data_IF_366435044468
#
_entry.id   IF_366435044468
#
_cell.length_a   1.000
_cell.length_b   1.000
_cell.length_c   1.000
_cell.angle_alpha   90.00
_cell.angle_beta   90.00
_cell.angle_gamma   90.00
#
_symmetry.space_group_name_H-M   'P 1'
#
loop_
_entity.id
_entity.type
_entity.pdbx_description
1 polymer ?
#
# COMPACT_ATOMS: atom_id res chain seq x y z
N UNK A 1 -11.61 15.56 -0.15
CA UNK A 1 -11.27 13.81 -0.66
C UNK A 1 -11.67 13.21 0.36
N UNK A 2 -12.49 12.23 0.24
CA UNK A 2 -12.63 10.91 1.37
C UNK A 2 -11.73 10.01 0.84
N UNK A 3 -11.82 8.65 1.99
CA UNK A 3 -11.00 8.26 2.09
C UNK A 3 -11.23 6.65 1.19
N UNK A 4 -12.81 6.74 1.50
CA UNK A 4 -13.84 6.14 0.27
C UNK A 4 -13.96 6.46 -1.23
N UNK A 5 -13.70 7.69 -1.39
CA UNK A 5 -13.54 7.95 -2.88
C UNK A 5 -11.77 7.96 -3.04
N UNK A 6 -11.13 7.59 -2.74
CA UNK A 6 -9.74 7.09 -3.03
C UNK A 6 -9.79 5.79 -3.22
N UNK A 7 -10.52 5.23 -2.36
CA UNK A 7 -10.22 3.33 -2.83
C UNK A 7 -11.58 3.32 -4.24
N UNK A 8 -12.71 4.03 -4.49
CA UNK A 8 -13.08 3.80 -5.69
C UNK A 8 -12.35 4.29 -6.76
N UNK A 9 -11.54 5.36 -6.72
CA UNK A 9 -10.49 5.66 -7.90
C UNK A 9 -9.14 4.63 -8.17
N UNK A 10 -8.79 4.22 -6.64
CA UNK A 10 -7.71 2.69 -6.87
C UNK A 10 -8.35 1.38 -7.30
N UNK A 11 -9.82 1.01 -7.49
CA UNK A 11 -10.47 0.28 -8.03
C UNK A 11 -10.63 0.60 -9.38
N UNK A 12 -11.24 1.69 -9.74
CA UNK A 12 -10.93 1.93 -11.37
C UNK A 12 -9.66 1.93 -12.28
N UNK A 13 -8.28 2.20 -11.32
CA UNK A 13 -7.10 2.73 -11.60
C UNK A 13 -6.92 1.06 -12.08
N UNK A 14 -7.20 0.22 -11.14
CA UNK A 14 -6.54 -1.47 -11.40
C UNK A 14 -7.85 -2.14 -12.13
N UNK A 15 -9.41 -1.90 -12.43
CA UNK A 15 -9.84 -2.74 -13.65
C UNK A 15 -9.45 -2.38 -14.69
N UNK A 16 -9.39 -1.32 -15.07
CA UNK A 16 -9.56 -0.06 -16.26
C UNK A 16 -10.70 -0.34 -16.76
N UNK A 17 -11.33 -0.18 -15.87
CA UNK A 17 -13.52 -0.34 -16.36
C UNK A 17 -14.10 0.20 -15.31
N UNK A 18 -14.82 1.25 -15.35
CA UNK A 18 -15.97 1.84 -14.13
C UNK A 18 -16.74 0.70 -14.19
N UNK A 19 -17.33 -0.38 -15.12
CA UNK A 19 -18.64 -0.86 -14.92
C UNK A 19 -18.05 -2.02 -14.18
N UNK A 20 -16.94 -2.58 -14.00
CA UNK A 20 -16.19 -3.94 -13.05
C UNK A 20 -15.81 -3.14 -12.06
N UNK A 21 -15.32 -1.93 -11.78
CA UNK A 21 -14.76 -1.65 -10.60
C UNK A 21 -16.34 -1.51 -9.69
N UNK A 22 -17.34 -0.87 -10.47
CA UNK A 22 -18.70 -0.40 -9.80
C UNK A 22 -19.12 -1.80 -9.00
N UNK A 23 -19.38 -3.02 -9.84
CA UNK A 23 -19.58 -4.07 -9.42
C UNK A 23 -19.20 -4.81 -8.38
N UNK A 24 -17.68 -5.02 -8.44
CA UNK A 24 -16.79 -4.86 -7.41
C UNK A 24 -16.27 -4.41 -6.24
N UNK A 25 -17.11 -3.33 -6.00
CA UNK A 25 -17.48 -2.25 -5.10
C UNK A 25 -18.96 -2.68 -4.39
N UNK A 26 -19.66 -3.26 -4.59
CA UNK A 26 -20.94 -3.24 -4.78
C UNK A 26 -21.68 -1.70 -4.49
N UNK A 27 -21.49 -0.96 -5.88
CA UNK A 27 -22.24 0.22 -6.34
C UNK A 27 -22.77 0.73 -7.50
N UNK A 28 -23.80 1.49 -7.88
CA UNK A 28 -23.87 1.42 -9.52
C UNK A 28 -22.61 2.29 -10.13
N UNK A 29 -23.18 2.05 -11.23
CA UNK A 29 -21.82 2.65 -11.93
C UNK A 29 -21.85 4.33 -12.35
N UNK A 30 -23.40 4.46 -12.68
CA UNK A 30 -23.54 6.21 -12.02
C UNK A 30 -23.10 7.02 -10.89
N UNK A 31 -23.11 5.86 -9.68
CA UNK A 31 -22.50 6.30 -8.69
C UNK A 31 -21.39 6.64 -8.46
N UNK A 32 -20.44 5.11 -9.07
CA UNK A 32 -18.96 5.49 -9.04
C UNK A 32 -18.25 6.45 -9.82
N UNK A 33 -18.78 6.68 -10.92
CA UNK A 33 -18.94 7.86 -12.40
C UNK A 33 -19.06 9.24 -11.78
N UNK A 34 -19.82 9.55 -10.67
CA UNK A 34 -20.04 10.72 -10.47
C UNK A 34 -19.36 10.92 -9.05
N UNK A 35 -18.77 10.35 -8.11
CA UNK A 35 -17.64 10.36 -7.22
C UNK A 35 -16.56 10.50 -7.46
N UNK A 36 -16.17 10.11 -8.89
CA UNK A 36 -14.64 10.50 -9.53
C UNK A 36 -15.00 11.53 -10.21
N UNK A 37 -15.76 12.19 -11.14
CA UNK A 37 -15.89 13.34 -11.28
C UNK A 37 -15.97 14.16 -10.42
N UNK A 38 -16.66 14.43 -9.14
CA UNK A 38 -16.44 14.97 -8.30
C UNK A 38 -14.72 15.42 -7.76
N UNK A 39 -14.20 14.03 -7.96
CA UNK A 39 -12.85 14.08 -6.83
C UNK A 39 -11.68 15.41 -8.10
N UNK A 40 -11.92 14.56 -9.51
CA UNK A 40 -11.38 15.41 -10.56
C UNK A 40 -11.76 17.00 -10.06
N UNK A 41 -13.00 17.16 -10.04
CA UNK A 41 -13.18 18.66 -9.73
C UNK A 41 -12.83 19.02 -8.58
N UNK A 42 -13.01 18.33 -7.81
CA UNK A 42 -12.43 19.21 -6.37
C UNK A 42 -10.84 19.13 -6.17
N UNK A 43 -9.52 18.50 -7.51
CA UNK A 43 -8.42 18.41 -7.22
C UNK A 43 -8.11 19.25 -8.77
N UNK A 44 -9.12 19.85 -9.47
CA UNK A 44 -8.92 20.53 -10.33
C UNK A 44 -8.17 20.06 -11.73
N UNK A 45 -8.05 18.77 -11.58
CA UNK A 45 -7.48 18.12 -12.61
C UNK A 45 -7.87 16.53 -12.97
N UNK A 46 -8.08 16.46 -14.04
CA UNK A 46 -8.51 14.93 -14.84
C UNK A 46 -7.59 13.35 -14.57
N UNK A 47 -8.40 12.80 -13.84
CA UNK A 47 -7.27 11.64 -13.36
C UNK A 47 -7.29 10.61 -14.26
N UNK A 48 -8.59 10.71 -15.38
CA UNK A 48 -8.46 9.49 -16.56
C UNK A 48 -8.93 9.50 -17.97
N UNK A 49 -7.90 9.24 -18.58
CA UNK A 49 -8.34 8.97 -19.92
C UNK A 49 -9.76 8.02 -20.53
N UNK A 50 -11.12 9.01 -20.43
CA UNK A 50 -12.17 7.95 -20.91
C UNK A 50 -12.28 8.00 -22.46
N UNK A 51 -12.45 6.80 -23.01
CA UNK A 51 -12.20 6.33 -24.08
C UNK A 51 -13.99 5.02 -24.02
N UNK A 52 -14.37 5.19 -25.03
CA UNK A 52 -15.60 4.21 -25.26
C UNK A 52 -15.35 2.95 -24.13
N UNK A 53 -14.09 2.29 -24.47
CA UNK A 53 -13.79 0.60 -24.41
C UNK A 53 -13.00 0.80 -22.74
N UNK A 54 -12.20 1.82 -22.31
CA UNK A 54 -11.14 1.45 -21.47
C UNK A 54 -11.07 2.95 -20.77
N UNK A 55 -10.89 3.40 -19.48
CA UNK A 55 -10.39 4.04 -18.61
C UNK A 55 -8.92 4.02 -18.39
N UNK A 56 -7.85 4.78 -18.97
CA UNK A 56 -6.78 4.95 -18.57
C UNK A 56 -6.03 6.11 -17.77
N UNK A 57 -5.14 5.82 -16.99
CA UNK A 57 -4.58 6.96 -15.94
C UNK A 57 -4.00 7.95 -16.64
N UNK A 58 -3.97 9.58 -16.36
CA UNK A 58 -3.38 10.87 -17.10
C UNK A 58 -2.09 10.54 -15.59
N UNK A 59 -1.47 11.28 -16.44
CA UNK A 59 0.00 11.00 -15.05
C UNK A 59 -0.43 11.78 -13.62
N UNK A 60 -1.70 12.80 -14.01
CA UNK A 60 -1.86 12.90 -13.04
C UNK A 60 -2.79 12.04 -11.97
N UNK A 61 -3.38 11.49 -12.60
CA UNK A 61 -3.65 9.69 -11.87
C UNK A 61 -2.69 9.42 -11.61
N UNK A 62 -2.11 9.15 -12.48
CA UNK A 62 -0.83 7.99 -11.98
C UNK A 62 0.13 8.12 -10.31
N UNK A 63 0.10 9.63 -10.01
CA UNK A 63 0.78 10.35 -9.19
C UNK A 63 -0.52 10.07 -7.99
N UNK A 64 -1.45 10.15 -8.09
CA UNK A 64 -2.82 10.15 -7.20
C UNK A 64 -2.61 8.42 -7.04
N UNK A 65 -2.45 8.01 -7.78
CA UNK A 65 -3.01 6.51 -7.18
C UNK A 65 -1.26 5.50 -6.30
N UNK A 66 -0.23 6.55 -6.51
CA UNK A 66 0.85 5.92 -5.53
C UNK A 66 0.30 6.58 -4.47
N UNK A 67 0.42 7.97 -4.56
CA UNK A 67 -0.47 8.71 -3.27
C UNK A 67 -1.29 8.14 -2.09
N UNK A 68 -2.78 8.04 -3.51
CA UNK A 68 -4.12 7.03 -2.68
C UNK A 68 -3.29 5.44 -2.02
N UNK A 69 -2.77 5.00 -2.56
CA UNK A 69 -1.97 3.80 -2.37
C UNK A 69 -1.42 3.69 -0.53
N UNK A 70 -0.58 4.37 -0.29
CA UNK A 70 -0.01 4.88 0.61
C UNK A 70 -1.26 5.47 1.62
N UNK A 71 -1.58 6.36 1.74
CA UNK A 71 -3.01 6.98 2.39
C UNK A 71 -3.86 5.63 2.80
N UNK A 72 -4.51 5.06 1.89
CA UNK A 72 -5.30 3.75 2.25
C UNK A 72 -4.23 2.71 3.32
N UNK A 73 -3.48 2.16 2.63
CA UNK A 73 -2.70 1.22 3.51
C UNK A 73 -2.04 1.84 4.97
N UNK A 74 -1.84 3.02 5.17
CA UNK A 74 -2.09 3.56 6.36
C UNK A 74 -3.14 3.61 7.44
N UNK A 75 -4.30 4.05 7.00
CA UNK A 75 -5.42 3.81 7.54
C UNK A 75 -5.56 2.68 7.69
N UNK A 76 -5.51 1.39 7.04
CA UNK A 76 -6.26 0.26 6.87
C UNK A 76 -4.62 -0.89 8.15
N UNK A 77 -3.36 -0.19 7.86
CA UNK A 77 -2.65 -0.15 9.10
C UNK A 77 -3.20 0.18 10.13
N UNK A 78 -3.60 1.68 10.90
CA UNK A 78 -3.99 2.31 11.83
C UNK A 78 -5.20 1.70 12.34
N UNK A 79 -6.35 0.83 11.42
CA UNK A 79 -7.31 0.48 12.09
C UNK A 79 -7.03 -1.00 12.71
N UNK A 80 -6.50 -1.81 12.00
CA UNK A 80 -5.58 -3.26 12.61
C UNK A 80 -4.94 -2.92 13.67
N UNK A 81 -4.08 -2.03 14.03
CA UNK A 81 -3.63 -1.54 15.39
C UNK A 81 -4.16 -1.33 16.50
N UNK A 82 -5.72 -0.49 16.19
CA UNK A 82 -6.23 -0.33 17.28
C UNK A 82 -7.56 -1.17 17.55
N UNK A 83 -7.81 -2.57 16.88
CA UNK A 83 -8.14 -3.79 17.19
C UNK A 83 -7.56 -4.49 18.03
N UNK A 84 -6.50 -4.44 17.84
CA UNK A 84 -5.66 -5.84 18.84
C UNK A 84 -4.95 -5.08 19.89
N UNK A 85 -6.35 -5.27 20.92
CA UNK A 85 -5.96 -4.64 22.11
C UNK A 85 -5.95 -6.09 23.29
N UNK A 86 -5.39 -7.24 22.90
CA UNK A 86 -5.25 -8.19 23.69
C UNK A 86 -4.23 -9.12 23.59
N UNK A 87 -3.38 -9.71 24.50
CA UNK A 87 -2.15 -11.07 25.06
C UNK A 87 -1.96 -11.68 23.77
N UNK A 88 -2.14 -12.09 22.75
CA UNK A 88 -1.37 -12.69 21.85
C UNK A 88 -0.65 -11.95 20.79
N UNK A 89 0.14 -12.17 20.64
CA UNK A 89 0.93 -11.56 19.00
C UNK A 89 0.33 -11.70 18.32
N UNK A 90 -0.71 -10.81 17.56
CA UNK A 90 -1.82 -10.63 16.01
C UNK A 90 -1.01 -9.34 15.52
N UNK A 91 -1.25 -9.84 14.22
CA UNK A 91 -0.79 -8.07 13.25
C UNK A 91 -0.33 -8.48 12.15
N UNK A 92 0.55 -7.61 11.55
CA UNK A 92 1.12 -7.69 10.61
C UNK A 92 2.41 -6.97 10.36
N UNK A 93 3.28 -7.63 10.07
CA UNK A 93 4.75 -6.82 10.10
C UNK A 93 5.08 -6.92 8.65
N UNK A 94 5.36 -5.35 8.20
CA UNK A 94 5.60 -5.22 6.78
C UNK A 94 7.09 -4.82 6.77
N UNK A 95 8.02 -5.67 5.56
CA UNK A 95 9.47 -6.00 5.82
C UNK A 95 9.74 -5.40 3.95
N UNK A 96 10.62 -4.75 4.86
CA UNK A 96 11.10 -3.57 3.03
C UNK A 96 12.40 -4.51 3.09
N UNK A 97 12.69 -5.75 1.65
CA UNK A 97 13.68 -6.17 1.70
C UNK A 97 14.16 -6.54 -0.13
N UNK A 98 15.83 -6.24 -0.34
CA UNK A 98 16.09 -5.88 -1.55
C UNK A 98 16.28 -8.05 -2.06
N UNK A 99 16.05 -8.13 -3.69
CA UNK A 99 16.37 -8.89 -4.00
C UNK A 99 18.00 -9.48 -3.78
N UNK A 100 18.65 -10.45 -2.29
CA UNK A 100 19.57 -10.56 -2.11
C UNK A 100 19.79 -11.60 -1.21
N UNK A 101 20.69 -12.52 -0.99
CA UNK A 101 21.03 -13.49 0.45
C UNK A 101 20.50 -13.24 1.63
N UNK A 102 20.34 -11.76 1.89
CA UNK A 102 19.62 -11.43 2.70
C UNK A 102 17.88 -11.87 2.94
N UNK A 103 17.16 -12.31 1.46
CA UNK A 103 15.94 -12.68 1.84
C UNK A 103 15.61 -14.39 2.18
N UNK A 104 16.97 -15.38 2.18
CA UNK A 104 16.84 -16.54 2.80
C UNK A 104 17.16 -16.27 4.23
N UNK A 105 17.98 -15.68 4.76
CA UNK A 105 17.79 -15.28 6.23
C UNK A 105 16.77 -15.23 6.74
N UNK A 106 15.94 -13.81 5.87
CA UNK A 106 14.75 -13.21 6.71
C UNK A 106 13.91 -14.72 6.59
N UNK A 107 13.43 -15.17 5.43
CA UNK A 107 12.56 -16.13 5.06
C UNK A 107 12.95 -17.18 6.23
N UNK A 108 14.17 -17.58 7.03
CA UNK A 108 14.35 -18.70 7.88
C UNK A 108 14.09 -18.16 9.35
N UNK A 109 13.90 -17.14 9.71
CA UNK A 109 13.81 -16.08 10.58
C UNK A 109 11.99 -16.16 11.04
N UNK A 110 11.34 -15.41 9.46
CA UNK A 110 9.78 -15.69 9.67
C UNK A 110 9.37 -16.81 9.86
N UNK A 111 10.06 -18.05 9.33
CA UNK A 111 9.38 -19.33 9.44
C UNK A 111 9.35 -19.50 11.10
N UNK A 112 10.47 -19.82 11.79
CA UNK A 112 10.79 -19.79 13.58
C UNK A 112 9.53 -19.09 13.80
N UNK A 113 9.91 -17.29 13.62
CA UNK A 113 8.88 -16.64 14.52
C UNK A 113 7.38 -16.97 14.21
N UNK A 114 6.72 -17.22 12.90
CA UNK A 114 5.22 -17.60 12.70
C UNK A 114 4.65 -19.28 13.60
N UNK A 115 5.89 -20.33 14.09
CA UNK A 115 5.46 -21.16 14.53
C UNK A 115 5.33 -21.14 16.03
N UNK A 116 6.02 -19.80 16.83
CA UNK A 116 5.39 -19.44 17.87
C UNK A 116 4.07 -18.31 17.73
N UNK A 117 4.05 -17.65 16.92
CA UNK A 117 3.27 -17.10 16.87
C UNK A 117 2.47 -16.97 15.37
N UNK A 118 1.51 -17.92 15.59
CA UNK A 118 0.78 -18.23 14.33
C UNK A 118 -0.08 -17.37 13.59
N UNK A 119 -0.73 -16.45 14.43
CA UNK A 119 -0.92 -15.03 14.15
C UNK A 119 -1.08 -13.88 13.54
N UNK A 120 0.78 -13.99 13.59
CA UNK A 120 1.16 -12.73 12.68
C UNK A 120 1.51 -13.50 11.75
N UNK A 121 1.36 -11.96 10.61
CA UNK A 121 1.36 -12.15 9.13
C UNK A 121 2.44 -11.46 8.97
N UNK A 122 3.18 -12.06 7.66
CA UNK A 122 4.53 -10.95 6.88
C UNK A 122 4.10 -10.37 5.77
N UNK A 123 4.34 -9.08 5.72
CA UNK A 123 4.21 -8.77 4.06
C UNK A 123 5.60 -7.95 3.87
N UNK A 124 6.10 -8.85 2.62
CA UNK A 124 7.20 -8.59 2.10
C UNK A 124 7.42 -7.73 0.73
N UNK A 125 7.67 -6.22 1.31
CA UNK A 125 7.85 -5.75 -0.34
C UNK A 125 9.38 -5.49 -0.58
N UNK A 126 9.63 -5.67 -1.93
CA UNK A 126 11.05 -5.81 -2.35
C UNK A 126 11.11 -4.97 -3.05
N UNK A 127 12.08 -3.78 -3.23
CA UNK A 127 12.76 -2.80 -3.51
C UNK A 127 13.91 -2.61 -3.52
N UNK A 128 14.35 -1.55 -4.12
CA UNK A 128 16.12 -1.04 -3.44
C UNK A 128 15.63 -0.37 -2.49
N UNK A 129 17.32 0.30 -2.09
CA UNK A 129 17.03 0.72 0.01
C UNK A 129 16.56 2.07 -0.53
N UNK A 130 16.80 3.08 -1.67
CA UNK A 130 15.76 4.10 -1.03
C UNK A 130 14.64 4.16 -1.56
N UNK A 131 13.80 3.48 -1.82
CA UNK A 131 12.46 3.04 -2.05
C UNK A 131 12.00 2.49 -0.68
N UNK A 132 12.74 1.56 -0.09
CA UNK A 132 12.47 0.89 1.27
C UNK A 132 12.99 2.08 2.10
N UNK A 133 13.81 3.16 2.61
CA UNK A 133 13.67 3.96 3.46
C UNK A 133 12.47 5.15 3.22
N UNK A 134 12.39 5.45 1.84
CA UNK A 134 10.96 6.36 1.74
C UNK A 134 9.95 5.39 2.43
N UNK A 135 10.06 4.47 2.35
CA UNK A 135 8.55 3.92 3.16
C UNK A 135 8.20 3.58 4.36
N UNK A 136 9.88 3.39 5.25
CA UNK A 136 9.79 3.20 6.52
C UNK A 136 9.58 4.66 6.89
N UNK A 137 10.23 5.88 6.55
CA UNK A 137 10.03 6.89 6.78
C UNK A 137 8.27 7.87 6.73
N UNK A 138 7.49 7.16 5.95
CA UNK A 138 6.33 6.99 5.89
C UNK A 138 5.04 5.89 6.38
N UNK A 139 5.46 5.57 7.71
CA UNK A 139 5.47 4.50 8.30
C UNK A 139 4.52 3.57 7.60
N UNK A 140 4.89 2.65 6.59
CA UNK A 140 4.87 1.74 5.72
C UNK A 140 5.11 0.83 5.58
N UNK A 141 6.18 0.45 6.00
CA UNK A 141 7.05 -0.57 6.46
C UNK A 141 7.58 -0.43 7.85
N UNK A 142 7.69 -1.47 8.38
CA UNK A 142 7.77 -1.47 9.75
C UNK A 142 9.23 -1.75 10.07
N UNK A 143 10.22 -2.27 9.08
CA UNK A 143 11.47 -2.54 8.86
C UNK A 143 12.39 -2.37 7.54
N UNK A 144 13.34 -2.63 7.56
CA UNK A 144 13.89 -2.40 5.95
C UNK A 144 15.22 -3.79 6.32
N UNK A 145 15.63 -4.77 5.65
CA UNK A 145 16.69 -5.55 5.54
C UNK A 145 17.07 -4.89 4.18
N UNK A 146 18.59 -4.11 4.65
CA UNK A 146 19.19 -3.29 3.67
C UNK A 146 20.92 -3.97 3.69
N UNK A 147 22.04 -4.01 2.59
CA UNK A 147 22.55 -4.16 2.52
C UNK A 147 23.84 -3.55 2.41
N UNK A 148 24.69 -3.00 3.44
CA UNK A 148 25.88 -2.40 3.04
C UNK A 148 26.87 -1.79 1.99
N UNK A 149 27.04 -0.59 1.77
CA UNK A 149 26.95 0.75 2.33
C UNK A 149 25.83 1.05 2.16
N UNK A 150 25.02 1.39 3.22
CA UNK A 150 23.46 2.56 3.13
C UNK A 150 23.76 3.50 3.92
N UNK A 151 22.95 4.64 3.77
CA UNK A 151 22.68 5.84 4.29
C UNK A 151 21.41 5.84 5.08
N UNK A 152 21.25 5.28 6.25
CA UNK A 152 19.92 5.02 7.29
C UNK A 152 19.92 6.44 8.27
N UNK A 153 20.80 7.43 7.52
CA UNK A 153 20.16 9.04 8.57
C UNK A 153 20.26 8.63 10.07
N UNK A 154 19.03 8.92 10.53
CA UNK A 154 18.41 8.89 11.74
C UNK A 154 18.01 7.71 12.23
N UNK A 155 18.00 7.30 11.79
CA UNK A 155 16.87 5.32 11.91
C UNK A 155 17.57 4.82 12.61
N UNK A 156 16.99 3.60 13.27
CA UNK A 156 18.07 3.12 14.08
C UNK A 156 18.83 1.61 13.51
N UNK A 157 19.79 1.56 13.78
CA UNK A 157 20.29 0.41 12.82
C UNK A 157 20.67 -0.54 13.77
N UNK A 158 20.17 -1.53 13.42
CA UNK A 158 21.04 -3.02 13.94
C UNK A 158 21.91 -4.35 13.29
N UNK A 159 22.73 -4.36 13.00
CA UNK A 159 23.83 -5.27 12.40
C UNK A 159 23.49 -6.75 13.04
N UNK A 160 23.36 -7.59 11.89
CA UNK A 160 23.33 -8.60 11.85
C UNK A 160 24.29 -9.28 11.60
#
# INVERSE_FOLDING_TARGET
MELRVLRYFLAVAREENITKAAALLHVTQPTLSRQLMQLEEELGVKLFHRSQYRVILTDDGMLLRRRAQEIVELVDKAEKELQHTQAELVGEVAIGCGESVGMTFLSQHIRKFRKLHPQVQFRIYSANADDIKERIEKGLLDMGLLTEPVDIGRDRKSVV
#
